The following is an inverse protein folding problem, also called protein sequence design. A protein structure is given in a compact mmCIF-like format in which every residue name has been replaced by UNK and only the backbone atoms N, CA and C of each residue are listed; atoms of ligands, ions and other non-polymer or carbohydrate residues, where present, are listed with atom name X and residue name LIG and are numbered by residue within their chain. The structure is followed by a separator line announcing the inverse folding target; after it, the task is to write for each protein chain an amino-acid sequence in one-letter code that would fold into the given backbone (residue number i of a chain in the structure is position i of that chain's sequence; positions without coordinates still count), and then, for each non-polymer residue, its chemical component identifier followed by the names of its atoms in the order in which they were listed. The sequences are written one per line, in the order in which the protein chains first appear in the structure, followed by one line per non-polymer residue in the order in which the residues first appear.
data_IF_604797060491
#
_entry.id   IF_604797060491
#
_cell.length_a   1.000
_cell.length_b   1.000
_cell.length_c   1.000
_cell.angle_alpha   90.00
_cell.angle_beta   90.00
_cell.angle_gamma   90.00
#
_symmetry.space_group_name_H-M   'P 1'
#
loop_
_entity.id
_entity.type
_entity.pdbx_description
1 polymer ?
#
# COMPACT_ATOMS: atom_id res chain seq x y z
N UNK A 1 -0.45 34.11 8.58
CA UNK A 1 0.21 33.51 7.56
C UNK A 1 0.03 33.61 6.88
N UNK A 2 0.37 34.80 5.73
CA UNK A 2 -0.08 34.19 3.92
C UNK A 2 1.21 33.92 2.99
N UNK A 3 1.27 32.38 2.89
CA UNK A 3 2.09 31.66 1.75
C UNK A 3 1.50 32.09 0.65
N UNK A 4 2.62 33.10 0.13
CA UNK A 4 2.35 33.14 -1.31
C UNK A 4 2.93 32.16 -2.56
N UNK A 5 1.75 31.91 -2.84
CA UNK A 5 2.41 30.90 -4.39
C UNK A 5 2.70 31.68 -5.14
N UNK A 6 3.68 31.72 -5.72
CA UNK A 6 3.70 32.43 -6.97
C UNK A 6 3.92 30.87 -8.25
N UNK A 7 2.98 31.05 -9.15
CA UNK A 7 3.57 29.91 -10.38
C UNK A 7 4.13 30.34 -11.28
N UNK A 8 5.48 30.24 -11.58
CA UNK A 8 6.04 30.50 -12.86
C UNK A 8 6.21 30.02 -13.88
N UNK A 9 5.16 30.35 -14.38
CA UNK A 9 4.88 29.91 -16.02
C UNK A 9 6.47 29.43 -16.52
N UNK A 10 6.27 28.08 -16.68
CA UNK A 10 7.97 27.84 -17.57
C UNK A 10 6.96 27.85 -19.77
N UNK A 11 7.21 28.78 -19.86
CA UNK A 11 6.95 29.13 -21.44
C UNK A 11 8.07 28.78 -21.98
N UNK A 12 8.29 27.26 -22.44
CA UNK A 12 9.21 26.60 -23.30
C UNK A 12 8.46 26.32 -24.34
N UNK A 13 8.73 27.59 -25.12
CA UNK A 13 8.17 26.98 -26.56
C UNK A 13 9.42 26.13 -27.43
N UNK A 14 8.34 25.13 -27.01
CA UNK A 14 8.56 23.77 -28.76
C UNK A 14 9.00 24.34 -29.98
N UNK A 15 10.48 24.70 -30.24
CA UNK A 15 11.00 24.89 -31.25
C UNK A 15 11.40 23.42 -32.02
N UNK A 16 10.32 22.85 -32.25
CA UNK A 16 10.40 22.10 -33.60
C UNK A 16 11.60 22.40 -34.61
N UNK A 17 12.46 22.65 -34.85
CA UNK A 17 13.21 23.03 -36.08
C UNK A 17 14.13 21.85 -36.55
N UNK A 18 13.27 21.34 -37.61
CA UNK A 18 13.77 20.33 -38.63
C UNK A 18 15.19 21.30 -39.70
N UNK A 19 16.43 21.24 -39.11
CA UNK A 19 17.36 22.28 -39.22
C UNK A 19 18.40 21.30 -40.24
N UNK A 20 17.58 20.62 -41.49
CA UNK A 20 18.91 20.26 -42.27
C UNK A 20 19.71 21.55 -42.81
N UNK A 21 20.85 21.54 -42.73
CA UNK A 21 21.86 22.75 -42.85
C UNK A 21 21.57 23.06 -44.41
N UNK A 22 21.55 24.32 -45.00
CA UNK A 22 23.37 24.56 -45.53
C UNK A 22 23.22 26.35 -45.53
N UNK A 23 24.87 26.52 -45.21
CA UNK A 23 25.37 27.80 -45.87
C UNK A 23 25.45 29.04 -45.01
N UNK A 24 26.57 29.11 -44.22
CA UNK A 24 27.56 30.23 -44.15
C UNK A 24 26.99 31.86 -44.55
N UNK A 25 26.85 32.33 -43.45
CA UNK A 25 26.95 34.25 -43.79
C UNK A 25 27.82 34.26 -42.07
N UNK A 26 29.06 34.92 -42.32
CA UNK A 26 30.18 35.35 -41.85
C UNK A 26 29.57 36.73 -41.00
N UNK A 27 30.47 36.56 -39.49
CA UNK A 27 30.23 37.86 -38.73
C UNK A 27 30.74 37.35 -37.60
N UNK A 28 31.90 37.17 -37.45
CA UNK A 28 33.29 37.73 -36.39
C UNK A 28 33.27 37.73 -34.99
N UNK A 29 31.68 36.60 -34.66
CA UNK A 29 31.95 35.96 -32.85
C UNK A 29 31.35 34.95 -32.88
N UNK A 30 31.89 33.78 -33.60
CA UNK A 30 32.30 32.83 -33.53
C UNK A 30 32.21 31.29 -32.61
N UNK A 31 32.51 31.74 -31.19
CA UNK A 31 32.89 31.14 -30.15
C UNK A 31 31.92 31.09 -28.90
N UNK A 32 31.20 32.21 -28.71
CA UNK A 32 30.32 31.79 -27.49
C UNK A 32 28.92 31.31 -27.70
N UNK A 33 28.33 31.55 -29.57
CA UNK A 33 26.50 31.18 -29.94
C UNK A 33 26.58 30.06 -29.88
N UNK A 34 28.30 29.26 -30.76
CA UNK A 34 27.83 28.01 -31.15
C UNK A 34 28.58 26.99 -29.62
N UNK A 35 29.13 27.47 -28.52
CA UNK A 35 28.93 27.07 -27.13
C UNK A 35 27.66 26.39 -26.62
N UNK A 36 27.26 27.48 -26.71
CA UNK A 36 25.55 27.63 -25.85
C UNK A 36 25.03 27.16 -26.84
N UNK A 37 24.86 26.74 -27.97
CA UNK A 37 23.93 25.91 -28.72
C UNK A 37 23.66 24.48 -28.48
N UNK A 38 25.64 24.12 -28.62
CA UNK A 38 26.20 22.86 -28.66
C UNK A 38 25.78 22.54 -27.03
N UNK A 39 26.01 23.31 -26.19
CA UNK A 39 25.35 22.87 -24.75
C UNK A 39 24.10 22.11 -24.35
N UNK A 40 22.99 23.47 -25.14
CA UNK A 40 21.85 23.03 -25.10
C UNK A 40 21.35 21.65 -25.62
N UNK A 41 22.09 21.29 -26.94
CA UNK A 41 21.67 20.46 -27.57
C UNK A 41 22.36 19.01 -26.86
N UNK A 42 23.37 19.06 -26.21
CA UNK A 42 24.00 18.14 -25.43
C UNK A 42 23.28 17.66 -23.85
N UNK A 43 22.33 19.12 -23.26
CA UNK A 43 21.60 18.54 -22.21
C UNK A 43 20.52 17.87 -22.39
N UNK A 44 19.87 18.77 -23.80
CA UNK A 44 18.49 18.25 -23.87
C UNK A 44 18.73 16.56 -24.56
N UNK A 45 19.34 15.86 -25.15
CA UNK A 45 19.64 14.94 -25.37
C UNK A 45 20.20 13.79 -24.37
N UNK A 46 20.68 14.37 -23.54
CA UNK A 46 20.81 13.91 -22.11
C UNK A 46 19.49 13.52 -21.23
N UNK A 47 18.98 14.52 -21.10
CA UNK A 47 17.74 14.49 -20.38
C UNK A 47 16.49 13.60 -21.09
N UNK A 48 16.61 13.64 -22.16
CA UNK A 48 15.82 12.53 -23.23
C UNK A 48 16.18 11.03 -22.77
N UNK A 49 17.37 11.02 -22.79
CA UNK A 49 18.29 9.49 -22.29
C UNK A 49 17.81 9.40 -20.95
N UNK A 50 18.22 10.01 -19.99
CA UNK A 50 17.60 9.75 -18.47
C UNK A 50 16.10 9.65 -18.63
N UNK A 51 15.25 10.62 -19.07
CA UNK A 51 13.57 10.19 -19.14
C UNK A 51 13.20 8.90 -19.58
N UNK A 52 14.37 8.08 -20.76
CA UNK A 52 14.05 6.75 -21.14
C UNK A 52 14.53 6.19 -20.10
N UNK A 53 15.75 6.25 -19.49
CA UNK A 53 16.29 5.32 -18.10
C UNK A 53 15.06 5.34 -16.67
N UNK A 54 14.92 6.34 -16.29
CA UNK A 54 13.95 6.52 -15.47
C UNK A 54 12.72 5.84 -15.60
N UNK A 55 11.90 6.09 -17.06
CA UNK A 55 11.33 4.83 -17.18
C UNK A 55 10.95 3.10 -17.18
N UNK A 56 12.53 2.83 -17.68
CA UNK A 56 12.72 1.48 -17.46
C UNK A 56 12.86 1.12 -15.97
N UNK A 57 13.61 1.90 -15.17
CA UNK A 57 13.54 1.87 -13.42
C UNK A 57 12.48 1.56 -13.09
N UNK A 58 11.42 2.73 -13.52
CA UNK A 58 10.09 2.57 -12.73
C UNK A 58 9.60 1.17 -12.76
N UNK A 59 9.50 0.93 -14.14
CA UNK A 59 9.33 -0.70 -14.85
C UNK A 59 9.65 -1.41 -14.27
N UNK A 60 11.36 -1.93 -14.28
CA UNK A 60 11.66 -3.03 -13.59
C UNK A 60 11.01 -2.91 -11.99
N UNK A 61 11.46 -1.71 -11.18
CA UNK A 61 10.66 -1.64 -9.99
C UNK A 61 9.31 -2.06 -9.63
N UNK A 62 8.44 -1.51 -10.43
CA UNK A 62 6.69 -1.71 -10.53
C UNK A 62 6.40 -3.75 -10.65
N UNK A 63 7.50 -4.37 -11.61
CA UNK A 63 7.28 -5.55 -12.07
C UNK A 63 7.71 -6.24 -11.26
N UNK A 64 8.84 -6.24 -9.93
CA UNK A 64 9.12 -6.84 -9.42
C UNK A 64 7.82 -6.96 -7.92
N UNK A 65 8.24 -8.91 -8.08
CA UNK A 65 6.99 -9.17 -7.11
C UNK A 65 7.51 -9.60 -5.76
N UNK A 66 8.82 -9.25 -5.16
CA UNK A 66 9.52 -8.92 -3.97
C UNK A 66 9.39 -7.62 -3.96
N UNK A 67 9.52 -6.27 -4.52
CA UNK A 67 9.44 -5.03 -4.09
C UNK A 67 8.18 -4.33 -3.94
N UNK A 68 8.13 -3.38 -2.87
CA UNK A 68 6.60 -2.66 -2.76
C UNK A 68 7.38 -1.27 -3.50
N UNK A 69 6.70 -1.27 -4.57
CA UNK A 69 7.40 -0.58 -6.02
C UNK A 69 6.85 0.96 -5.38
N UNK A 70 5.87 1.09 -4.17
CA UNK A 70 4.68 2.40 -3.96
C UNK A 70 5.50 3.18 -2.68
N UNK A 71 6.77 2.91 -1.97
CA UNK A 71 6.95 2.78 -0.99
C UNK A 71 8.70 3.58 -1.77
N UNK A 72 9.18 2.91 -3.14
CA UNK A 72 10.18 3.48 -3.55
C UNK A 72 10.25 4.89 -4.58
N UNK A 73 10.61 5.86 -4.54
CA UNK A 73 11.05 6.93 -5.30
C UNK A 73 11.92 6.68 -6.17
N UNK A 74 12.57 6.21 -7.32
CA UNK A 74 13.09 6.55 -8.47
C UNK A 74 13.35 8.24 -9.45
N UNK A 75 14.69 8.13 -9.50
CA UNK A 75 14.85 9.27 -10.23
C UNK A 75 16.20 8.86 -10.92
N UNK A 76 16.60 9.63 -12.37
CA UNK A 76 17.42 9.10 -13.30
C UNK A 76 18.15 10.74 -14.01
N UNK A 77 19.53 11.17 -13.29
CA UNK A 77 20.05 11.99 -13.76
C UNK A 77 21.33 11.99 -14.29
N UNK A 78 21.79 12.31 -15.54
CA UNK A 78 23.16 12.16 -16.33
C UNK A 78 23.46 10.63 -16.24
N UNK A 79 22.46 9.46 -16.25
CA UNK A 79 22.53 8.13 -15.87
C UNK A 79 23.07 7.89 -14.88
N UNK A 80 22.96 8.62 -14.09
CA UNK A 80 23.56 8.15 -12.16
C UNK A 80 21.56 8.24 -12.07
N UNK A 81 21.00 6.73 -11.20
CA UNK A 81 19.85 6.06 -11.09
C UNK A 81 20.20 6.61 -9.22
N UNK A 82 19.12 6.86 -8.46
CA UNK A 82 18.87 7.67 -7.44
C UNK A 82 17.75 6.96 -6.92
N UNK A 83 17.69 6.10 -5.82
CA UNK A 83 17.03 5.56 -5.17
C UNK A 83 16.46 6.00 -3.74
N UNK A 84 15.16 6.63 -3.28
CA UNK A 84 15.39 7.20 -2.19
C UNK A 84 13.39 6.63 -1.27
N UNK A 85 13.34 6.76 -0.26
CA UNK A 85 12.36 5.71 0.46
C UNK A 85 12.28 5.10 1.06
N UNK A 86 11.25 4.21 2.06
CA UNK A 86 11.55 2.85 2.33
C UNK A 86 11.53 1.61 1.82
N UNK A 87 12.03 0.82 2.55
CA UNK A 87 12.02 -1.14 2.24
C UNK A 87 11.97 -1.68 3.57
N UNK A 88 11.31 -2.50 3.05
CA UNK A 88 10.91 -4.06 4.60
C UNK A 88 12.11 -4.50 4.87
N UNK A 89 13.12 -4.46 4.36
CA UNK A 89 14.41 -5.28 4.70
C UNK A 89 15.64 -4.79 4.13
N UNK A 90 16.42 -5.06 4.61
CA UNK A 90 18.23 -5.12 4.03
C UNK A 90 18.06 -5.99 2.92
N UNK A 91 17.50 -6.91 2.56
CA UNK A 91 17.36 -7.81 1.09
C UNK A 91 16.44 -6.78 0.09
N UNK A 92 15.43 -6.41 0.36
CA UNK A 92 14.70 -5.33 -0.44
C UNK A 92 15.53 -4.55 -0.75
N UNK A 93 16.08 -4.00 0.23
CA UNK A 93 17.04 -2.37 -0.08
C UNK A 93 18.17 -3.19 -1.81
N UNK A 94 18.95 -4.31 -1.22
CA UNK A 94 20.00 -4.31 -1.80
C UNK A 94 19.19 -4.84 -3.32
N UNK A 95 18.36 -6.02 -3.15
CA UNK A 95 17.37 -5.99 -4.81
C UNK A 95 17.25 -4.86 -5.60
N UNK A 96 16.28 -4.02 -4.30
CA UNK A 96 16.51 -2.54 -5.43
C UNK A 96 17.75 -1.87 -5.89
N UNK A 97 18.70 -2.19 -5.57
CA UNK A 97 20.14 -1.88 -5.90
C UNK A 97 20.61 -2.55 -6.88
N UNK A 98 20.56 -3.64 -7.17
CA UNK A 98 21.00 -4.73 -8.07
C UNK A 98 19.80 -4.36 -9.33
N UNK A 99 18.64 -4.35 -9.33
CA UNK A 99 17.46 -3.71 -10.40
C UNK A 99 18.06 -2.37 -10.99
N UNK A 100 18.56 -1.75 -10.60
CA UNK A 100 18.68 -0.60 -11.02
C UNK A 100 20.18 -0.17 -11.65
N UNK A 101 21.23 -1.10 -10.78
CA UNK A 101 22.59 -1.81 -11.72
C UNK A 101 22.47 -2.36 -13.05
N UNK A 102 21.36 -3.38 -13.03
CA UNK A 102 20.98 -4.08 -13.92
C UNK A 102 20.76 -3.45 -15.61
N UNK A 103 20.46 -2.08 -15.39
CA UNK A 103 19.64 -1.13 -16.36
C UNK A 103 20.45 -0.78 -17.22
N UNK A 104 20.68 -1.39 -18.31
CA UNK A 104 21.55 -0.92 -19.64
C UNK A 104 21.00 0.60 -19.84
N UNK A 105 22.61 1.24 -19.12
CA UNK A 105 22.65 2.82 -19.62
C UNK A 105 22.82 3.54 -17.93
N UNK A 106 22.64 2.64 -16.86
CA UNK A 106 22.57 3.54 -15.85
C UNK A 106 24.69 3.16 -15.50
N UNK A 107 24.88 4.46 -14.94
CA UNK A 107 26.86 4.39 -15.13
C UNK A 107 26.51 4.39 -13.44
N UNK A 108 25.77 4.42 -12.30
CA UNK A 108 26.27 4.57 -10.83
C UNK A 108 24.81 4.51 -10.28
N UNK A 109 24.58 4.04 -9.41
CA UNK A 109 23.30 4.14 -8.47
C UNK A 109 23.55 4.50 -6.99
N UNK A 110 22.51 5.72 -6.77
CA UNK A 110 23.01 5.93 -5.36
C UNK A 110 21.54 5.59 -4.47
N UNK A 111 21.67 4.19 -3.77
CA UNK A 111 20.92 3.67 -2.77
C UNK A 111 20.64 4.11 -2.07
N UNK A 112 19.98 5.38 -1.23
CA UNK A 112 19.80 6.26 -0.41
C UNK A 112 18.36 5.65 0.25
N UNK A 113 17.67 3.81 0.10
CA UNK A 113 16.52 3.61 0.52
C UNK A 113 17.15 3.32 2.14
N UNK A 114 15.88 3.85 2.97
CA UNK A 114 15.71 3.43 4.36
C UNK A 114 15.21 2.08 4.62
N UNK A 115 15.90 1.50 5.18
CA UNK A 115 15.41 0.21 5.95
C UNK A 115 14.82 0.35 7.43
N UNK A 116 12.97 0.67 7.05
CA UNK A 116 12.49 1.32 8.10
C UNK A 116 12.42 -0.34 8.73
N UNK A 117 13.24 -0.24 9.42
CA UNK A 117 13.69 -1.86 10.43
C UNK A 117 12.11 -1.35 11.92
N UNK A 118 11.60 -0.75 11.64
CA UNK A 118 10.40 -0.54 12.38
C UNK A 118 9.53 -1.56 11.32
N UNK A 119 9.89 -1.92 10.67
CA UNK A 119 8.91 -2.93 9.63
C UNK A 119 9.27 -4.43 9.87
N UNK A 120 10.28 -4.84 10.37
CA UNK A 120 10.15 -5.85 11.01
C UNK A 120 9.85 -6.11 12.20
N UNK A 121 9.34 -5.18 12.71
CA UNK A 121 8.08 -4.49 14.01
C UNK A 121 6.87 -3.96 13.48
N UNK A 122 6.68 -3.58 12.24
CA UNK A 122 5.22 -3.38 11.83
C UNK A 122 4.84 -4.23 11.04
N UNK A 123 5.42 -5.73 10.52
CA UNK A 123 5.01 -7.08 10.52
C UNK A 123 4.41 -7.19 11.91
N UNK A 124 4.62 -6.75 12.94
CA UNK A 124 3.88 -6.96 14.42
C UNK A 124 1.99 -6.03 13.95
N UNK A 125 2.18 -4.75 13.63
CA UNK A 125 1.08 -4.07 13.55
C UNK A 125 0.09 -3.94 12.45
N UNK A 126 0.46 -4.18 11.41
CA UNK A 126 -0.28 -4.70 9.98
C UNK A 126 -0.75 -5.89 9.74
N UNK A 127 0.08 -6.74 9.89
CA UNK A 127 -0.09 -8.27 10.35
C UNK A 127 -1.25 -8.23 11.51
N UNK A 128 -0.95 -7.36 12.23
CA UNK A 128 -1.88 -7.48 13.61
C UNK A 128 -2.91 -6.93 13.59
N UNK A 129 -3.13 -5.70 12.29
CA UNK A 129 -4.18 -5.08 12.32
C UNK A 129 -4.96 -5.81 10.85
N UNK A 130 -4.61 -6.66 10.23
CA UNK A 130 -5.18 -7.17 9.08
C UNK A 130 -6.31 -8.42 10.24
N UNK A 131 -4.80 -9.25 10.74
CA UNK A 131 -5.57 -10.20 11.49
C UNK A 131 -6.53 -9.98 12.68
N UNK A 132 -6.18 -8.67 13.42
CA UNK A 132 -7.47 -7.94 14.29
C UNK A 132 -8.82 -7.66 13.70
N UNK A 133 -8.66 -6.90 12.01
CA UNK A 133 -9.58 -6.83 11.70
C UNK A 133 -10.28 -8.04 11.00
N UNK A 134 -9.26 -9.04 10.67
CA UNK A 134 -9.98 -10.40 10.39
C UNK A 134 -10.91 -10.98 11.23
N UNK A 135 -10.37 -11.08 12.27
CA UNK A 135 -10.99 -11.75 13.68
C UNK A 135 -12.29 -11.09 14.29
N UNK A 136 -12.40 -9.84 14.22
CA UNK A 136 -13.46 -8.98 14.29
C UNK A 136 -14.42 -9.31 13.02
N UNK A 137 -14.20 -9.42 11.61
CA UNK A 137 -15.13 -9.92 10.99
C UNK A 137 -15.53 -11.30 10.75
N UNK A 138 -14.95 -11.88 11.55
CA UNK A 138 -15.22 -13.20 11.49
C UNK A 138 -16.50 -13.96 13.00
N UNK A 139 -15.92 -12.60 13.72
CA UNK A 139 -16.14 -12.73 15.25
C UNK A 139 -18.35 -12.55 15.03
N UNK A 140 -18.12 -11.27 13.87
CA UNK A 140 -19.18 -10.40 13.76
C UNK A 140 -19.82 -11.49 12.77
N UNK A 141 -19.34 -11.62 12.44
CA UNK A 141 -19.92 -12.86 11.52
C UNK A 141 -20.88 -14.29 11.80
N UNK A 142 -19.68 -15.13 12.59
CA UNK A 142 -19.95 -16.09 13.99
C UNK A 142 -21.19 -15.30 14.45
N UNK A 143 -21.52 -14.35 15.35
CA UNK A 143 -22.15 -13.49 16.06
C UNK A 143 -23.73 -13.13 15.34
N UNK A 144 -23.56 -13.32 14.27
CA UNK A 144 -24.51 -12.59 13.14
C UNK A 144 -25.50 -13.92 12.54
N UNK A 145 -25.19 -14.61 12.40
CA UNK A 145 -25.47 -16.37 12.48
C UNK A 145 -26.34 -16.67 13.66
N UNK A 146 -25.25 -17.16 14.92
CA UNK A 146 -25.86 -17.23 15.72
C UNK A 146 -27.03 -17.10 16.11
N UNK A 147 -27.46 -15.38 16.26
CA UNK A 147 -28.48 -14.38 16.29
C UNK A 147 -29.43 -14.85 15.14
N UNK A 148 -28.43 -15.11 13.79
CA UNK A 148 -30.14 -15.40 12.80
C UNK A 148 -30.53 -16.67 13.22
N UNK A 149 -29.88 -17.63 13.56
CA UNK A 149 -30.70 -18.79 13.85
C UNK A 149 -31.69 -18.94 15.27
N UNK A 150 -31.36 -18.14 16.02
CA UNK A 150 -32.06 -17.47 17.42
C UNK A 150 -33.47 -17.10 17.28
N UNK A 151 -33.75 -16.05 16.24
CA UNK A 151 -34.57 -15.54 15.86
C UNK A 151 -34.97 -16.36 14.55
N UNK A 152 -34.73 -17.47 14.28
CA UNK A 152 -35.39 -18.09 13.33
C UNK A 152 -36.28 -19.32 14.16
N UNK A 153 -35.26 -19.36 15.17
CA UNK A 153 -36.33 -20.62 15.94
C UNK A 153 -37.02 -19.95 17.15
N UNK A 154 -38.60 -20.02 16.91
CA UNK A 154 -39.73 -19.57 17.27
C UNK A 154 -39.76 -19.92 18.87
N UNK A 155 -39.22 -20.74 19.45
CA UNK A 155 -38.78 -21.01 20.73
C UNK A 155 -37.43 -20.62 21.74
N UNK A 156 -37.22 -19.19 20.66
CA UNK A 156 -36.03 -18.77 21.53
C UNK A 156 -36.66 -17.35 21.44
N UNK A 157 -36.44 -16.51 22.35
CA UNK A 157 -36.37 -15.38 22.35
C UNK A 157 -35.18 -14.05 22.09
N UNK A 158 -34.76 -14.94 20.33
CA UNK A 158 -33.29 -14.30 20.05
C UNK A 158 -32.87 -13.07 20.05
N UNK A 159 -34.16 -11.70 20.50
CA UNK A 159 -33.95 -10.57 20.28
C UNK A 159 -33.58 -9.89 21.75
N UNK A 160 -34.09 -11.31 23.13
CA UNK A 160 -33.85 -10.77 24.71
C UNK A 160 -32.33 -11.38 24.40
N UNK A 161 -31.59 -12.21 23.84
CA UNK A 161 -30.60 -13.32 23.81
C UNK A 161 -29.43 -11.77 23.39
N UNK A 162 -28.70 -11.34 23.97
CA UNK A 162 -27.07 -10.82 23.19
C UNK A 162 -26.13 -12.10 23.33
N UNK A 163 -25.70 -12.10 22.41
CA UNK A 163 -24.40 -12.71 21.96
C UNK A 163 -23.48 -11.89 21.62
N UNK A 164 -22.32 -12.72 22.24
CA UNK A 164 -20.97 -12.11 22.25
C UNK A 164 -19.92 -13.18 21.52
N UNK A 165 -18.91 -12.91 20.43
CA UNK A 165 -18.11 -13.71 20.22
C UNK A 165 -16.80 -13.52 19.91
N UNK A 166 -15.90 -14.08 20.43
CA UNK A 166 -14.44 -14.15 20.48
C UNK A 166 -13.56 -15.32 20.30
N UNK A 167 -13.33 -15.35 18.49
CA UNK A 167 -12.21 -16.81 18.74
C UNK A 167 -12.80 -17.75 18.62
N UNK A 168 -14.77 -17.73 18.55
CA UNK A 168 -15.38 -19.35 18.66
C UNK A 168 -15.79 -19.80 19.78
N UNK A 169 -15.01 -18.71 20.75
CA UNK A 169 -15.87 -18.98 22.15
C UNK A 169 -16.73 -17.79 22.25
N UNK A 170 -18.08 -18.13 21.97
CA UNK A 170 -19.56 -17.76 22.44
C UNK A 170 -20.12 -17.34 23.81
N UNK A 171 -20.49 -16.40 23.99
CA UNK A 171 -21.12 -15.54 25.46
C UNK A 171 -22.33 -15.32 25.08
N UNK A 172 -23.75 -16.45 25.33
CA UNK A 172 -25.12 -16.16 25.67
C UNK A 172 -25.53 -15.45 27.16
N UNK A 173 -26.04 -14.17 26.97
CA UNK A 173 -26.58 -13.55 27.63
C UNK A 173 -27.58 -12.59 27.88
N UNK A 174 -28.82 -12.00 28.40
CA UNK A 174 -30.00 -12.04 28.55
C UNK A 174 -30.61 -12.83 29.87
N UNK A 175 -31.85 -12.40 29.32
CA UNK A 175 -33.39 -13.13 30.24
C UNK A 175 -33.83 -13.80 28.93
N UNK A 176 -34.28 -15.08 29.56
CA UNK A 176 -35.34 -15.68 28.78
C UNK A 176 -36.11 -16.34 29.87
N UNK A 177 -37.74 -16.90 28.95
CA UNK A 177 -38.72 -17.16 29.99
C UNK A 177 -38.81 -18.28 30.44
N UNK A 178 -37.90 -19.00 30.16
CA UNK A 178 -37.43 -20.80 30.90
C UNK A 178 -36.41 -21.41 30.53
N UNK A 179 -36.23 -22.54 31.60
CA UNK A 179 -34.75 -23.24 31.64
C UNK A 179 -34.78 -24.25 30.22
N UNK A 180 -35.91 -24.77 29.65
CA UNK A 180 -35.88 -25.41 28.38
C UNK A 180 -35.23 -24.47 26.96
N UNK A 181 -36.03 -22.89 27.05
CA UNK A 181 -35.20 -21.97 26.43
C UNK A 181 -33.69 -21.38 26.42
N UNK A 182 -33.40 -21.40 28.03
CA UNK A 182 -31.93 -21.23 28.40
C UNK A 182 -31.01 -22.49 27.16
N UNK A 183 -31.89 -23.75 27.39
CA UNK A 183 -30.98 -24.91 27.21
C UNK A 183 -30.90 -24.90 25.51
N UNK A 184 -31.80 -24.74 24.87
CA UNK A 184 -32.01 -24.49 23.55
C UNK A 184 -30.91 -23.92 22.55
N UNK A 185 -31.17 -22.37 23.56
CA UNK A 185 -30.54 -21.11 23.13
C UNK A 185 -28.61 -21.42 23.02
N UNK A 186 -28.25 -22.29 23.68
CA UNK A 186 -26.92 -23.11 24.23
C UNK A 186 -26.61 -24.21 22.83
N UNK A 187 -27.55 -24.87 22.82
CA UNK A 187 -27.89 -25.71 21.80
C UNK A 187 -27.47 -25.34 20.55
N UNK A 188 -28.27 -24.32 20.12
CA UNK A 188 -28.22 -23.45 18.70
C UNK A 188 -27.00 -22.98 18.80
N UNK A 189 -26.61 -22.51 19.40
CA UNK A 189 -24.81 -21.83 19.51
C UNK A 189 -24.20 -22.96 19.46
N UNK A 190 -24.17 -23.90 20.03
CA UNK A 190 -23.12 -24.82 19.89
C UNK A 190 -22.84 -25.56 18.57
N UNK A 191 -23.75 -25.60 17.39
CA UNK A 191 -24.02 -26.31 16.50
C UNK A 191 -23.83 -25.44 15.29
N UNK A 192 -23.16 -23.78 15.60
CA UNK A 192 -22.91 -22.94 14.60
C UNK A 192 -21.48 -23.23 13.88
N UNK A 193 -21.09 -23.64 12.77
CA UNK A 193 -20.01 -23.78 12.29
C UNK A 193 -18.56 -22.36 12.96
N UNK A 194 -17.98 -23.05 13.36
CA UNK A 194 -16.63 -21.95 13.91
C UNK A 194 -16.96 -21.66 15.79
N UNK A 195 -18.24 -22.08 16.53
CA UNK A 195 -18.08 -22.48 17.98
C UNK A 195 -17.65 -23.31 17.90
N UNK A 196 -16.59 -23.11 19.13
CA UNK A 196 -16.01 -23.85 20.05
C UNK A 196 -16.28 -23.92 21.00
N UNK A 197 -16.94 -22.76 22.15
CA UNK A 197 -17.17 -23.15 23.34
C UNK A 197 -18.55 -22.22 23.60
N UNK A 198 -19.42 -22.83 24.35
CA UNK A 198 -20.51 -21.49 24.51
C UNK A 198 -20.55 -21.18 25.93
N UNK A 199 -20.52 -19.98 26.68
CA UNK A 199 -20.70 -19.92 28.27
C UNK A 199 -21.89 -19.19 28.14
N UNK A 200 -22.84 -20.13 28.38
CA UNK A 200 -24.49 -19.76 28.84
C UNK A 200 -24.69 -19.16 30.00
N UNK A 201 -24.79 -17.79 30.05
CA UNK A 201 -24.87 -16.82 30.98
C UNK A 201 -26.22 -16.23 31.25
N UNK A 202 -27.70 -16.95 30.51
CA UNK A 202 -28.89 -16.62 30.73
C UNK A 202 -29.11 -16.70 31.98
N UNK A 203 -30.29 -15.77 32.09
CA UNK A 203 -31.18 -16.09 33.18
C UNK A 203 -32.61 -16.45 33.31
N UNK A 204 -33.28 -16.99 34.09
CA UNK A 204 -34.41 -17.14 33.52
C UNK A 204 -35.60 -16.08 34.58
N UNK A 205 -36.00 -16.29 33.66
CA UNK A 205 -37.28 -14.71 34.35
C UNK A 205 -38.57 -15.25 35.28
N UNK A 206 -37.64 -14.92 36.38
CA UNK A 206 -38.78 -15.48 37.97
C UNK A 206 -37.66 -16.62 38.49
N UNK A 207 -36.54 -16.62 38.64
CA UNK A 207 -35.82 -17.65 38.93
C UNK A 207 -35.22 -17.53 40.13
#
# INVERSE_FOLDING_TARGET
MRNRFTPALIAGSLALTFAAAPLALAGKNESKDTAKMEQYTSEAQSAIKDAWLQGKLESALLFNQYLNSFAINSDVKNGVASLSGAVESDVDRELAGEIAESIDGVKKVRNDLVVDKNEATAKNDEADNRSKFRQKVDNATLTARIKTELLMNGSTSGLAINVDSRNGEVVLSGEVDSGEERALAEQIAANIDGTQSVENKLTVRGS
#
